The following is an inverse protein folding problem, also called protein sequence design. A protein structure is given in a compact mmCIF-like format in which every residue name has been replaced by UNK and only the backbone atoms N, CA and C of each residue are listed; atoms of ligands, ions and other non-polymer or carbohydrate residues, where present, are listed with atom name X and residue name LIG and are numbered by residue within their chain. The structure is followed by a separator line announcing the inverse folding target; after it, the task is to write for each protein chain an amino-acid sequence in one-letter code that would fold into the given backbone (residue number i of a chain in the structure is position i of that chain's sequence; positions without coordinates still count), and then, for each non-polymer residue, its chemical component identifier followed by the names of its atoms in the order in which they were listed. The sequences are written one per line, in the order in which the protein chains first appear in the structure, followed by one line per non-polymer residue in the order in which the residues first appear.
data_IF_668381902610
#
_entry.id   IF_668381902610
#
_cell.length_a   1.000
_cell.length_b   1.000
_cell.length_c   1.000
_cell.angle_alpha   90.00
_cell.angle_beta   90.00
_cell.angle_gamma   90.00
#
_symmetry.space_group_name_H-M   'P 1'
#
loop_
_entity.id
_entity.type
_entity.pdbx_description
1 polymer ?
#
# COMPACT_ATOMS: atom_id res chain seq x y z
N UNK A 1 17.53 -5.81 12.26
CA UNK A 1 16.34 -5.00 13.43
C UNK A 1 15.33 -4.46 13.20
N UNK A 2 14.04 -5.37 13.15
CA UNK A 2 12.71 -4.31 12.08
C UNK A 2 12.47 -3.27 12.89
N UNK A 3 11.87 -2.72 11.66
CA UNK A 3 11.70 -0.84 11.96
C UNK A 3 10.65 -1.09 12.42
N UNK A 4 10.06 -1.86 13.49
CA UNK A 4 8.75 -1.69 13.65
C UNK A 4 8.15 -1.09 15.18
N UNK A 5 6.86 -0.20 15.17
CA UNK A 5 6.66 0.82 15.99
C UNK A 5 6.46 0.07 17.43
N UNK A 6 7.22 0.85 18.52
CA UNK A 6 7.35 0.28 19.99
C UNK A 6 6.66 1.41 20.65
N UNK A 7 5.40 1.08 21.53
CA UNK A 7 5.15 2.05 22.27
C UNK A 7 6.29 2.53 23.52
N UNK A 8 6.34 3.25 24.06
CA UNK A 8 7.11 3.85 24.50
C UNK A 8 5.98 4.53 26.24
N UNK A 9 4.82 4.83 25.69
CA UNK A 9 3.70 4.90 26.55
C UNK A 9 2.63 5.36 26.39
N UNK A 10 1.32 5.57 26.55
CA UNK A 10 0.16 5.71 26.13
C UNK A 10 0.14 7.25 24.52
N UNK A 11 1.49 8.33 25.12
CA UNK A 11 1.34 9.19 24.31
C UNK A 11 2.31 9.25 23.37
N UNK A 12 3.16 7.84 23.82
CA UNK A 12 4.41 8.15 23.11
C UNK A 12 5.00 7.14 22.36
N UNK A 13 5.38 6.96 20.91
CA UNK A 13 5.92 5.45 20.82
C UNK A 13 7.07 6.23 19.87
N UNK A 14 8.12 5.29 19.36
CA UNK A 14 9.32 5.24 18.90
C UNK A 14 9.21 4.02 17.77
N UNK A 15 10.01 4.31 17.01
CA UNK A 15 10.84 2.93 15.58
C UNK A 15 11.89 3.64 15.51
N UNK A 16 12.69 2.44 15.59
CA UNK A 16 14.23 2.14 14.81
C UNK A 16 13.99 2.68 12.72
N UNK A 17 14.93 3.49 12.77
CA UNK A 17 14.65 3.76 11.50
C UNK A 17 16.36 3.36 10.45
N UNK A 18 17.30 3.63 11.25
CA UNK A 18 18.83 3.47 10.49
C UNK A 18 19.68 3.36 11.71
N UNK A 19 20.87 2.78 11.39
CA UNK A 19 22.28 2.97 11.99
C UNK A 19 23.18 3.73 11.38
N UNK A 20 23.94 4.46 12.09
CA UNK A 20 25.14 5.06 11.49
C UNK A 20 26.26 4.91 12.61
N UNK A 21 27.08 4.39 12.00
CA UNK A 21 28.41 4.10 12.72
C UNK A 21 27.91 3.69 13.87
N UNK A 22 28.13 3.76 15.05
CA UNK A 22 27.92 3.47 16.83
C UNK A 22 26.91 4.00 17.02
N UNK A 23 25.99 4.77 16.31
CA UNK A 23 24.70 5.88 16.88
C UNK A 23 23.80 4.71 16.35
N UNK A 24 22.59 4.72 16.87
CA UNK A 24 21.18 4.30 16.71
C UNK A 24 20.07 5.46 16.36
N UNK A 25 19.72 5.31 15.17
CA UNK A 25 18.80 6.23 14.65
C UNK A 25 17.27 5.74 14.85
N UNK A 26 16.42 6.21 15.50
CA UNK A 26 15.10 6.44 15.83
C UNK A 26 14.52 7.73 15.71
N UNK A 27 12.99 7.63 15.08
CA UNK A 27 12.06 8.88 15.29
C UNK A 27 11.44 8.50 16.27
N UNK A 28 10.83 8.82 17.17
CA UNK A 28 9.93 9.49 18.34
C UNK A 28 8.67 10.61 17.86
N UNK A 29 7.96 10.33 17.97
CA UNK A 29 6.03 10.67 18.05
C UNK A 29 6.15 10.72 19.54
N UNK A 30 5.20 11.56 19.64
CA UNK A 30 5.07 12.21 21.46
C UNK A 30 3.58 13.08 20.95
N UNK A 31 2.49 12.83 21.65
CA UNK A 31 1.52 13.71 22.01
C UNK A 31 1.54 14.39 23.13
N UNK A 32 1.02 15.63 23.16
CA UNK A 32 1.29 16.53 24.20
C UNK A 32 0.44 17.88 24.23
N UNK A 33 0.56 18.71 25.05
CA UNK A 33 -0.88 19.66 25.38
C UNK A 33 0.17 20.89 25.64
N UNK A 34 0.34 22.32 24.69
CA UNK A 34 0.70 23.14 25.10
C UNK A 34 -0.24 24.63 25.00
N UNK A 35 -0.63 25.17 26.31
CA UNK A 35 -1.37 26.47 26.66
C UNK A 35 -3.09 25.94 26.00
N UNK A 36 -2.98 24.67 26.13
CA UNK A 36 -4.25 24.23 26.02
C UNK A 36 -4.79 23.75 24.95
N UNK A 37 -3.85 23.44 23.81
CA UNK A 37 -3.56 22.85 22.31
C UNK A 37 -3.40 21.64 22.34
N UNK A 38 -3.65 20.06 22.28
CA UNK A 38 -3.19 19.07 21.69
C UNK A 38 -2.09 19.56 20.07
N UNK A 39 -0.76 18.78 20.50
CA UNK A 39 -0.08 18.97 19.70
C UNK A 39 0.59 17.25 19.31
N UNK A 40 1.62 17.49 18.03
CA UNK A 40 2.12 15.97 18.05
C UNK A 40 3.60 16.75 17.79
N UNK A 41 4.63 16.02 18.51
CA UNK A 41 6.31 16.28 18.37
C UNK A 41 6.70 15.38 17.41
N UNK A 42 7.15 15.42 16.74
CA UNK A 42 8.04 14.38 15.61
C UNK A 42 9.47 14.60 15.82
N UNK A 43 10.45 13.65 16.30
CA UNK A 43 11.45 13.95 16.30
C UNK A 43 12.66 12.93 15.80
N UNK A 44 13.52 13.32 15.53
CA UNK A 44 14.84 11.90 15.06
C UNK A 44 15.70 12.37 16.18
N UNK A 45 15.77 10.98 16.32
CA UNK A 45 16.89 10.85 17.67
C UNK A 45 18.08 9.82 17.25
N UNK A 46 19.79 10.14 17.58
CA UNK A 46 20.41 9.51 17.75
C UNK A 46 20.57 8.81 19.17
N UNK A 47 21.12 7.17 19.46
CA UNK A 47 21.37 7.19 20.80
C UNK A 47 23.14 6.61 20.39
N UNK A 48 23.83 6.86 20.90
CA UNK A 48 24.94 6.88 21.43
C UNK A 48 24.97 5.71 22.47
N UNK A 49 26.63 4.82 22.66
CA UNK A 49 27.09 4.23 23.61
C UNK A 49 26.58 5.00 24.93
N UNK A 50 26.86 4.17 26.24
CA UNK A 50 26.44 4.29 27.41
C UNK A 50 25.00 5.57 27.65
N UNK A 51 24.00 5.41 26.42
CA UNK A 51 22.91 6.38 27.03
C UNK A 51 22.23 7.44 26.59
N UNK A 52 23.42 7.98 25.86
CA UNK A 52 23.58 9.52 25.90
C UNK A 52 22.91 9.85 24.28
N UNK A 53 22.20 10.63 24.34
CA UNK A 53 21.02 11.03 23.22
C UNK A 53 20.86 12.09 22.77
N UNK A 54 21.27 12.62 21.43
CA UNK A 54 20.78 13.69 20.39
C UNK A 54 19.39 13.79 19.88
N UNK A 55 18.70 15.11 19.73
CA UNK A 55 18.08 15.11 18.99
C UNK A 55 18.78 15.63 17.61
N UNK A 56 18.81 15.24 16.46
CA UNK A 56 19.24 15.54 15.34
C UNK A 56 18.35 16.34 14.49
N UNK A 57 16.30 16.20 14.91
CA UNK A 57 15.46 17.11 14.00
C UNK A 57 14.19 17.03 14.98
N UNK A 58 13.68 17.70 14.97
CA UNK A 58 12.25 18.11 15.56
C UNK A 58 11.58 19.00 14.92
N UNK A 59 9.87 18.26 15.11
CA UNK A 59 8.67 19.02 14.21
C UNK A 59 8.16 19.01 15.57
N UNK A 60 7.20 20.16 15.09
CA UNK A 60 5.96 20.12 15.89
C UNK A 60 4.41 20.52 15.29
N UNK A 61 3.56 20.09 15.15
CA UNK A 61 2.72 19.90 14.21
C UNK A 61 1.06 20.20 15.05
N UNK A 62 0.12 20.66 14.85
CA UNK A 62 -1.04 21.19 15.54
C UNK A 62 -1.71 19.41 15.40
N UNK A 63 -3.19 19.23 15.40
CA UNK A 63 -3.61 17.91 14.93
C UNK A 63 -4.28 18.48 13.69
N UNK A 64 -4.67 19.39 13.17
CA UNK A 64 -5.14 19.22 11.58
C UNK A 64 -4.17 19.13 10.63
N UNK A 65 -2.60 19.46 11.33
CA UNK A 65 -1.66 19.48 10.29
C UNK A 65 -1.32 18.08 10.39
N UNK A 66 -1.04 17.02 11.73
CA UNK A 66 -1.00 16.14 11.90
C UNK A 66 -1.57 15.18 10.76
N UNK A 67 -3.21 15.10 10.82
CA UNK A 67 -4.36 14.42 9.78
C UNK A 67 -4.09 14.38 8.62
N UNK A 68 -3.23 15.80 8.26
CA UNK A 68 -3.15 16.19 6.27
C UNK A 68 -1.96 15.07 6.38
N UNK A 69 -0.36 15.16 7.61
CA UNK A 69 0.51 14.34 6.69
C UNK A 69 -0.04 12.79 6.79
N UNK A 70 -1.02 12.45 7.84
CA UNK A 70 -1.30 10.85 7.70
C UNK A 70 -1.99 10.64 6.66
N UNK A 71 -3.21 11.87 6.31
CA UNK A 71 -3.53 11.46 5.32
C UNK A 71 -3.16 10.92 3.43
N UNK A 72 -1.66 11.81 3.67
CA UNK A 72 -0.74 12.22 2.21
C UNK A 72 -0.26 10.99 2.02
N UNK A 73 0.20 10.89 3.35
CA UNK A 73 1.21 8.84 3.90
C UNK A 73 0.30 7.74 3.35
N UNK A 74 -1.04 8.17 4.20
CA UNK A 74 -2.04 6.93 3.70
C UNK A 74 -2.19 6.91 1.98
N UNK A 75 -2.54 7.84 1.47
CA UNK A 75 -2.68 7.94 -0.10
C UNK A 75 -1.76 7.48 -1.25
N UNK A 76 -0.34 7.74 -0.75
CA UNK A 76 0.67 7.26 -0.92
C UNK A 76 0.82 5.97 -0.63
N UNK A 77 0.80 5.30 0.38
CA UNK A 77 0.39 3.58 1.03
C UNK A 77 -0.41 3.02 -0.44
N UNK A 78 -1.77 3.57 -0.25
CA UNK A 78 -2.45 3.53 -1.22
C UNK A 78 -2.03 3.50 -2.97
N UNK A 79 -1.49 4.10 -3.39
CA UNK A 79 -1.19 3.84 -4.69
C UNK A 79 0.10 2.91 -4.98
N UNK A 80 1.12 2.92 -3.63
CA UNK A 80 2.18 2.11 -4.34
C UNK A 80 1.42 0.48 -4.44
N UNK A 81 0.20 0.42 -3.14
CA UNK A 81 -0.35 -0.93 -3.38
C UNK A 81 -0.89 -1.35 -4.46
N UNK A 82 -1.68 -0.25 -4.63
CA UNK A 82 -2.27 -0.70 -6.27
C UNK A 82 -1.37 -0.90 -7.36
N UNK A 83 -0.23 -0.52 -7.71
CA UNK A 83 0.59 -0.51 -8.27
C UNK A 83 1.33 -1.96 -8.55
N UNK A 84 0.99 -2.62 -7.27
CA UNK A 84 1.37 -4.56 -6.96
C UNK A 84 0.46 -4.88 -7.48
N UNK A 85 -1.01 -4.88 -7.38
CA UNK A 85 -2.24 -5.60 -7.44
C UNK A 85 -2.74 -4.84 -8.50
N UNK A 86 -2.26 -4.03 -9.57
CA UNK A 86 -2.64 -3.73 -11.09
C UNK A 86 -1.81 -4.69 -11.87
N UNK A 87 -0.70 -5.25 -11.29
CA UNK A 87 -0.17 -6.64 -12.55
C UNK A 87 -0.66 -7.65 -12.02
N UNK A 88 -1.30 -8.27 -10.75
CA UNK A 88 -2.49 -9.69 -10.90
C UNK A 88 -3.42 -9.17 -11.50
N UNK A 89 -4.21 -7.89 -11.10
CA UNK A 89 -5.67 -7.72 -11.99
C UNK A 89 -5.57 -8.03 -13.61
N UNK A 90 -4.52 -7.40 -13.88
CA UNK A 90 -4.80 -6.89 -15.48
C UNK A 90 -4.08 -8.42 -15.87
N UNK A 91 -3.23 -9.18 -15.28
CA UNK A 91 -3.04 -10.56 -15.03
C UNK A 91 -4.23 -11.47 -15.11
N UNK A 92 -5.03 -10.91 -13.88
CA UNK A 92 -6.69 -12.01 -14.07
C UNK A 92 -7.33 -11.31 -15.57
N UNK A 93 -7.18 -10.29 -15.68
CA UNK A 93 -7.82 -9.70 -16.95
C UNK A 93 -7.78 -10.25 -18.47
N UNK A 94 -6.36 -10.82 -18.52
CA UNK A 94 -5.79 -11.44 -19.45
C UNK A 94 -5.99 -12.88 -19.54
N UNK A 95 -6.18 -13.56 -18.47
CA UNK A 95 -7.00 -14.90 -18.34
C UNK A 95 -8.21 -14.94 -18.76
N UNK A 96 -9.30 -13.94 -18.14
CA UNK A 96 -10.83 -13.64 -18.59
C UNK A 96 -10.66 -13.33 -20.34
N UNK A 97 -9.87 -12.70 -20.87
CA UNK A 97 -10.04 -12.52 -21.74
C UNK A 97 -9.44 -13.31 -22.92
N UNK A 98 -8.84 -14.09 -22.63
CA UNK A 98 -8.25 -15.86 -23.44
C UNK A 98 -9.15 -16.46 -23.07
N UNK A 99 -9.98 -16.58 -22.08
CA UNK A 99 -11.27 -17.58 -22.08
C UNK A 99 -12.59 -17.08 -22.59
N UNK A 100 -12.77 -15.79 -22.63
CA UNK A 100 -13.49 -15.19 -23.69
C UNK A 100 -13.72 -15.56 -25.12
N UNK A 101 -12.21 -15.11 -25.66
CA UNK A 101 -11.87 -15.82 -26.84
C UNK A 101 -12.20 -16.94 -27.34
N UNK A 102 -11.51 -17.86 -26.34
CA UNK A 102 -11.61 -19.47 -26.69
C UNK A 102 -13.14 -20.12 -26.78
N UNK A 103 -13.91 -19.08 -25.74
CA UNK A 103 -15.72 -19.69 -25.97
C UNK A 103 -16.22 -18.81 -26.80
N UNK A 104 -15.62 -17.90 -27.58
CA UNK A 104 -16.55 -17.19 -28.59
C UNK A 104 -16.09 -18.11 -30.18
N UNK A 105 -15.13 -18.72 -29.85
CA UNK A 105 -14.15 -19.69 -30.99
C UNK A 105 -15.23 -21.17 -31.28
N UNK A 106 -15.33 -21.47 -30.04
CA UNK A 106 -16.09 -22.37 -29.71
C UNK A 106 -17.46 -22.47 -30.62
N UNK A 107 -18.15 -21.28 -30.11
CA UNK A 107 -19.45 -20.49 -30.70
C UNK A 107 -19.65 -20.61 -32.31
N UNK A 108 -18.75 -20.36 -32.84
CA UNK A 108 -18.32 -19.89 -33.95
C UNK A 108 -18.46 -20.97 -34.58
N UNK A 109 -17.67 -22.62 -34.40
CA UNK A 109 -17.40 -23.66 -35.07
C UNK A 109 -19.06 -23.92 -35.05
N UNK A 110 -19.43 -23.94 -33.42
CA UNK A 110 -21.12 -24.60 -33.17
C UNK A 110 -22.19 -24.05 -34.29
N UNK A 111 -21.81 -22.36 -34.79
CA UNK A 111 -22.63 -22.46 -35.29
C UNK A 111 -22.39 -22.91 -37.32
N UNK A 112 -21.62 -22.63 -37.55
CA UNK A 112 -20.97 -23.41 -38.56
C UNK A 112 -21.42 -24.37 -38.67
N UNK A 113 -21.42 -25.47 -38.00
CA UNK A 113 -22.06 -26.97 -37.62
C UNK A 113 -23.28 -27.03 -38.23
N UNK A 114 -24.03 -26.10 -37.48
CA UNK A 114 -25.90 -25.71 -37.28
C UNK A 114 -25.64 -25.41 -38.86
N UNK A 115 -25.18 -24.51 -39.41
CA UNK A 115 -25.79 -23.74 -41.09
C UNK A 115 -25.04 -25.34 -41.83
N UNK A 116 -24.24 -25.84 -41.78
CA UNK A 116 -24.14 -27.55 -42.42
C UNK A 116 -25.19 -28.39 -42.38
N UNK A 117 -25.80 -28.28 -41.22
CA UNK A 117 -26.77 -29.31 -40.40
C UNK A 117 -28.35 -29.05 -41.36
N UNK A 118 -28.38 -27.60 -41.44
CA UNK A 118 -29.81 -26.64 -41.89
C UNK A 118 -29.38 -26.34 -43.59
N UNK A 119 -28.60 -26.31 -43.61
CA UNK A 119 -27.93 -26.56 -45.29
C UNK A 119 -28.35 -27.55 -45.83
N UNK A 120 -27.93 -28.73 -44.65
CA UNK A 120 -27.56 -30.64 -45.49
C UNK A 120 -29.58 -31.09 -45.90
N UNK A 121 -30.43 -30.09 -45.62
CA UNK A 121 -31.86 -30.72 -45.50
C UNK A 121 -32.84 -30.46 -46.33
N UNK A 122 -31.89 -29.84 -47.81
CA UNK A 122 -32.59 -29.61 -49.14
C UNK A 122 -32.60 -30.85 -49.78
N UNK A 123 -33.02 -31.62 -50.24
CA UNK A 123 -32.60 -32.96 -51.09
C UNK A 123 -33.28 -34.10 -50.44
N UNK A 124 -34.22 -34.63 -51.54
CA UNK A 124 -34.80 -35.85 -51.59
C UNK A 124 -36.52 -35.74 -51.40
N UNK A 125 -36.74 -35.48 -52.61
CA UNK A 125 -38.45 -35.78 -53.02
C UNK A 125 -38.01 -37.28 -53.88
#
# INVERSE_FOLDING_TARGET
MSGEVKWVSRSKVKWFVARHGSKFVYVELKATYRRGKPLIVRSIRAYGKGGTSEILYSEVYDLPKAEEIVEAERALIRLLKASDDDKDVVKELREVVFSLESNLNLLKVMVEKLEESVGGGGCGE
#
